data_IF_992137891013
#
_entry.id   IF_992137891013
#
_cell.length_a   1.000
_cell.length_b   1.000
_cell.length_c   1.000
_cell.angle_alpha   90.00
_cell.angle_beta   90.00
_cell.angle_gamma   90.00
#
_symmetry.space_group_name_H-M   'P 1'
#
loop_
_entity.id
_entity.type
_entity.pdbx_description
1 polymer ?
#
# COMPACT_ATOMS: atom_id res chain seq x y z
N UNK A 1 -2.60 -5.76 -14.75
CA UNK A 1 -1.43 -6.01 -15.14
C UNK A 1 -0.77 -6.27 -14.24
N UNK A 2 0.44 -7.52 -14.34
CA UNK A 2 0.81 -7.96 -12.83
C UNK A 2 2.49 -7.85 -13.64
N UNK A 3 3.10 -6.80 -13.04
CA UNK A 3 4.93 -6.96 -13.50
C UNK A 3 5.48 -6.99 -12.63
N UNK A 4 6.40 -8.20 -12.52
CA UNK A 4 7.40 -8.57 -11.65
C UNK A 4 8.80 -8.44 -12.48
N UNK A 5 10.01 -7.42 -11.08
CA UNK A 5 11.14 -7.59 -11.93
C UNK A 5 11.77 -8.64 -10.77
N UNK A 6 12.78 -9.49 -11.42
CA UNK A 6 13.63 -10.54 -10.50
C UNK A 6 14.18 -11.28 -11.53
N UNK A 7 15.58 -11.41 -10.84
CA UNK A 7 16.43 -11.83 -11.76
C UNK A 7 17.19 -11.11 -12.84
N UNK A 8 17.43 -9.82 -12.72
CA UNK A 8 17.88 -8.94 -13.85
C UNK A 8 16.65 -9.04 -15.28
N UNK A 9 15.27 -9.48 -14.53
CA UNK A 9 14.11 -9.48 -16.19
C UNK A 9 12.86 -8.82 -15.38
N UNK A 10 12.39 -7.94 -16.49
CA UNK A 10 10.86 -7.59 -16.19
C UNK A 10 9.71 -8.67 -16.60
N UNK A 11 8.74 -9.52 -15.85
CA UNK A 11 8.24 -10.33 -16.24
C UNK A 11 6.85 -9.56 -16.25
N UNK A 12 5.92 -10.00 -17.11
CA UNK A 12 4.05 -9.10 -17.34
C UNK A 12 3.08 -10.37 -17.30
N UNK A 13 2.21 -10.22 -16.75
CA UNK A 13 0.93 -11.00 -17.44
C UNK A 13 -0.26 -10.11 -17.39
N UNK A 14 -1.28 -10.43 -18.02
CA UNK A 14 -2.67 -9.81 -17.64
C UNK A 14 -3.78 -10.86 -17.57
N UNK A 15 -4.42 -9.98 -16.64
CA UNK A 15 -6.06 -11.06 -16.47
C UNK A 15 -7.17 -9.93 -16.55
N UNK A 16 -8.02 -10.94 -16.98
CA UNK A 16 -9.13 -10.41 -17.39
C UNK A 16 -10.38 -11.42 -16.10
N UNK A 17 -10.84 -10.71 -15.32
CA UNK A 17 -12.01 -11.78 -14.65
C UNK A 17 -11.39 -12.85 -14.28
N UNK A 18 -10.22 -12.41 -13.40
CA UNK A 18 -9.51 -13.71 -12.75
C UNK A 18 -8.11 -14.74 -13.90
N UNK A 19 -8.78 -14.17 -15.14
CA UNK A 19 -8.56 -15.69 -15.87
C UNK A 19 -6.99 -14.89 -16.78
N UNK A 20 -6.11 -15.79 -16.60
CA UNK A 20 -4.72 -15.23 -17.51
C UNK A 20 -4.84 -15.09 -19.16
N UNK A 21 -4.50 -14.00 -19.68
CA UNK A 21 -5.10 -13.30 -21.25
C UNK A 21 -3.92 -14.27 -21.95
N UNK A 22 -2.42 -14.76 -21.13
CA UNK A 22 -1.36 -15.48 -21.85
C UNK A 22 -0.47 -15.78 -21.14
N UNK A 23 0.55 -16.34 -21.34
CA UNK A 23 1.55 -17.32 -20.34
C UNK A 23 2.57 -15.78 -20.13
N UNK A 24 2.59 -15.88 -18.51
CA UNK A 24 3.71 -14.70 -18.19
C UNK A 24 5.07 -14.77 -19.12
N UNK A 25 5.07 -13.71 -19.53
CA UNK A 25 6.37 -13.63 -20.59
C UNK A 25 7.19 -12.10 -20.15
N UNK A 26 8.61 -12.59 -20.95
CA UNK A 26 9.66 -11.22 -20.37
C UNK A 26 9.50 -10.12 -21.34
N UNK A 27 9.15 -9.36 -20.58
CA UNK A 27 9.06 -7.71 -21.43
C UNK A 27 10.24 -6.76 -21.75
N UNK A 28 11.25 -7.00 -20.89
CA UNK A 28 12.90 -6.34 -20.80
C UNK A 28 13.78 -6.76 -19.65
N UNK A 29 14.90 -5.67 -19.70
CA UNK A 29 16.20 -6.40 -18.43
C UNK A 29 15.62 -5.40 -17.37
N UNK A 30 15.85 -5.11 -15.82
CA UNK A 30 15.70 -4.47 -14.60
C UNK A 30 16.73 -4.70 -13.73
N UNK A 31 17.49 -4.03 -13.37
CA UNK A 31 18.40 -3.77 -12.36
C UNK A 31 17.94 -3.43 -11.09
N UNK A 32 16.37 -3.31 -10.89
CA UNK A 32 15.63 -3.05 -9.34
C UNK A 32 15.08 -4.72 -9.68
N UNK A 33 14.47 -4.67 -7.79
CA UNK A 33 13.60 -6.28 -7.32
C UNK A 33 11.99 -5.33 -7.31
N UNK A 34 11.01 -6.09 -7.40
CA UNK A 34 10.26 -5.66 -6.97
C UNK A 34 8.60 -6.41 -7.68
N UNK A 35 7.64 -6.36 -7.24
CA UNK A 35 6.14 -6.50 -7.99
C UNK A 35 5.00 -5.25 -7.93
N UNK A 36 4.25 -5.13 -8.90
CA UNK A 36 3.80 -3.69 -9.44
C UNK A 36 2.08 -4.67 -9.73
N UNK A 37 1.41 -4.50 -8.98
CA UNK A 37 0.07 -4.42 -9.47
C UNK A 37 -0.89 -3.71 -9.64
N UNK A 38 -1.19 -3.75 -10.67
CA UNK A 38 -2.47 -2.90 -11.43
C UNK A 38 -3.99 -3.25 -11.58
N UNK A 39 -4.76 -3.24 -10.84
CA UNK A 39 -5.68 -3.36 -11.61
C UNK A 39 -7.37 -2.51 -11.45
N UNK A 40 -8.40 -3.05 -12.06
CA UNK A 40 -9.80 -2.28 -12.18
C UNK A 40 -10.64 -2.93 -11.87
N UNK A 41 -11.01 -2.44 -10.67
CA UNK A 41 -12.76 -3.68 -10.07
C UNK A 41 -13.83 -3.90 -11.15
N UNK A 42 -14.10 -5.07 -10.77
CA UNK A 42 -15.51 -5.46 -12.00
C UNK A 42 -16.54 -4.63 -11.38
N UNK A 43 -17.48 -3.55 -12.63
CA UNK A 43 -18.45 -3.15 -12.22
C UNK A 43 -19.84 -4.09 -12.33
N UNK A 44 -19.42 -5.10 -12.50
CA UNK A 44 -21.22 -6.24 -12.67
C UNK A 44 -20.36 -7.02 -11.12
N UNK A 45 -19.30 -6.78 -10.06
CA UNK A 45 -19.51 -7.32 -8.63
C UNK A 45 -19.52 -5.67 -7.91
N UNK A 46 -18.96 -4.51 -8.26
CA UNK A 46 -19.14 -3.53 -6.95
C UNK A 46 -20.24 -2.40 -8.15
N UNK A 47 -21.62 -2.40 -7.20
CA UNK A 47 -22.17 -0.90 -7.63
C UNK A 47 -21.78 0.42 -7.56
N UNK A 48 -20.98 0.72 -6.84
CA UNK A 48 -20.13 1.60 -6.43
C UNK A 48 -18.41 1.67 -6.61
N UNK A 49 -18.03 1.98 -7.39
CA UNK A 49 -16.57 2.06 -7.93
C UNK A 49 -16.30 3.31 -7.44
N UNK A 50 -15.41 3.69 -6.56
CA UNK A 50 -14.94 4.35 -5.81
C UNK A 50 -14.13 4.53 -4.70
N UNK A 51 -12.58 4.92 -5.16
CA UNK A 51 -11.60 4.80 -4.40
C UNK A 51 -11.61 5.89 -3.18
N UNK A 52 -11.47 5.71 -2.30
CA UNK A 52 -11.70 7.20 -1.19
C UNK A 52 -10.60 7.34 -0.29
N UNK A 53 -9.85 8.59 -0.75
CA UNK A 53 -8.48 8.77 -0.07
C UNK A 53 -8.03 8.54 1.44
N UNK A 54 -9.60 8.94 1.81
CA UNK A 54 -9.24 8.77 3.63
C UNK A 54 -9.41 7.39 4.00
N UNK A 55 -9.78 6.62 3.71
CA UNK A 55 -10.05 4.86 3.28
C UNK A 55 -8.43 4.74 3.33
N UNK A 56 -7.95 4.95 2.53
CA UNK A 56 -6.90 4.50 1.85
C UNK A 56 -5.58 5.29 2.66
N UNK A 57 -5.76 6.09 3.30
CA UNK A 57 -4.72 6.74 3.57
C UNK A 57 -4.63 6.46 5.49
N UNK A 58 -5.82 6.32 5.68
CA UNK A 58 -5.85 5.92 7.15
C UNK A 58 -5.58 4.34 7.64
N UNK A 59 -5.68 3.48 6.73
CA UNK A 59 -5.00 2.26 6.34
C UNK A 59 -3.72 2.11 6.29
N UNK A 60 -3.27 3.05 5.29
CA UNK A 60 -1.88 3.11 5.14
C UNK A 60 -0.98 3.67 6.23
N UNK A 61 -1.38 4.78 6.66
CA UNK A 61 -1.00 5.29 8.10
C UNK A 61 -0.79 4.41 9.06
N UNK A 62 -2.02 3.41 9.47
CA UNK A 62 -1.87 2.40 10.42
C UNK A 62 -0.74 0.97 10.18
N UNK A 63 -0.73 1.07 8.80
CA UNK A 63 0.48 -0.14 8.00
C UNK A 63 2.19 0.67 8.55
N UNK A 64 2.08 1.97 8.37
CA UNK A 64 3.54 2.63 8.46
C UNK A 64 4.10 2.59 9.74
N UNK A 65 3.00 2.60 10.84
CA UNK A 65 3.27 2.52 11.96
C UNK A 65 3.90 1.40 12.71
N UNK A 66 3.05 0.05 11.71
CA UNK A 66 3.21 -1.55 12.05
C UNK A 66 5.07 -1.79 11.65
N UNK A 67 4.90 -1.05 10.45
CA UNK A 67 6.23 -1.45 9.60
C UNK A 67 7.71 -0.36 9.91
N UNK A 68 7.79 -0.02 11.18
CA UNK A 68 8.75 1.09 11.68
C UNK A 68 9.96 0.80 10.25
N UNK A 69 10.54 1.72 9.54
CA UNK A 69 11.18 2.40 8.99
C UNK A 69 10.94 1.52 7.39
N UNK A 70 9.77 1.52 7.30
CA UNK A 70 9.41 1.46 5.84
C UNK A 70 8.49 2.68 5.36
N UNK A 71 8.96 3.06 4.31
CA UNK A 71 8.16 3.88 3.91
C UNK A 71 7.31 4.07 3.04
N UNK A 72 6.13 4.30 2.98
CA UNK A 72 4.55 4.03 1.97
C UNK A 72 4.46 5.33 1.47
N UNK A 73 4.47 5.06 0.08
CA UNK A 73 4.11 6.19 -0.74
C UNK A 73 2.04 6.32 -1.10
N UNK A 74 1.52 7.23 -0.52
CA UNK A 74 0.18 6.95 -1.28
C UNK A 74 0.11 7.75 -2.21
N UNK A 75 -0.61 7.79 -3.37
CA UNK A 75 -0.89 9.28 -4.66
C UNK A 75 -2.02 8.72 -5.38
N UNK A 76 -2.81 10.22 -5.32
CA UNK A 76 -3.44 10.05 -6.12
C UNK A 76 -4.10 10.71 -7.36
N UNK A 77 -3.99 10.13 -8.42
CA UNK A 77 -3.22 10.93 -9.81
C UNK A 77 -4.59 11.77 -10.40
N UNK A 78 -5.91 11.40 -9.59
CA UNK A 78 -6.93 12.74 -10.01
C UNK A 78 -6.84 13.92 -9.55
N UNK A 79 -6.15 14.24 -8.30
CA UNK A 79 -6.29 15.51 -7.64
C UNK A 79 -5.02 16.00 -7.91
N UNK A 80 -3.59 14.70 -7.96
CA UNK A 80 -2.17 15.33 -7.60
C UNK A 80 -2.26 15.09 -6.18
N UNK A 81 -2.96 14.28 -5.40
CA UNK A 81 -2.55 14.83 -3.75
C UNK A 81 -1.97 13.45 -3.60
N UNK A 82 -0.34 13.72 -2.60
CA UNK A 82 0.73 12.45 -2.64
C UNK A 82 0.67 12.71 -1.21
N UNK A 83 0.86 11.72 -0.02
CA UNK A 83 1.52 11.89 1.25
C UNK A 83 2.25 10.76 1.25
N UNK A 84 3.40 10.71 1.56
CA UNK A 84 4.66 9.92 2.35
C UNK A 84 4.49 9.42 3.73
N UNK A 85 3.76 8.17 4.37
CA UNK A 85 3.75 7.55 5.63
C UNK A 85 5.31 6.76 5.71
N UNK A 86 6.14 7.48 6.71
CA UNK A 86 7.35 6.81 7.09
C UNK A 86 7.38 7.33 8.29
N UNK A 87 6.52 6.60 9.82
CA UNK A 87 6.73 6.64 11.04
C UNK A 87 7.90 5.47 11.63
N UNK A 88 8.74 6.17 12.43
CA UNK A 88 9.44 5.61 13.63
C UNK A 88 8.42 5.37 14.82
N UNK A 89 9.00 4.31 15.97
CA UNK A 89 8.58 4.43 17.05
C UNK A 89 7.49 3.41 17.29
N UNK A 90 7.05 3.08 16.16
CA UNK A 90 6.47 1.14 16.07
C UNK A 90 4.67 1.40 17.25
N UNK A 91 4.44 0.75 17.82
CA UNK A 91 2.96 0.63 17.96
C UNK A 91 2.95 1.73 18.76
N UNK A 92 3.98 2.14 19.91
CA UNK A 92 4.11 2.81 20.73
C UNK A 92 3.26 4.95 20.03
N UNK A 93 3.94 5.00 19.03
CA UNK A 93 3.74 6.00 18.04
C UNK A 93 2.13 5.82 17.08
N UNK A 94 1.65 4.62 17.23
CA UNK A 94 0.43 4.78 16.53
C UNK A 94 -0.81 4.64 17.89
N UNK A 95 -0.47 4.19 19.00
CA UNK A 95 -1.31 4.67 20.49
C UNK A 95 -0.97 6.20 20.74
N UNK A 96 -0.20 6.77 20.64
CA UNK A 96 0.03 8.69 20.79
C UNK A 96 -1.07 8.86 19.75
N UNK A 97 -0.39 9.15 18.33
CA UNK A 97 -1.12 9.22 17.31
C UNK A 97 -2.89 8.79 17.49
N UNK A 98 -3.24 7.65 17.80
CA UNK A 98 -4.66 7.65 18.07
C UNK A 98 -5.19 8.32 19.44
N UNK A 99 -4.27 8.58 20.20
CA UNK A 99 -4.99 9.44 21.75
C UNK A 99 -4.49 11.16 20.74
N UNK A 100 -4.19 11.47 20.07
CA UNK A 100 -4.35 13.02 19.68
C UNK A 100 -5.23 14.00 20.00
N UNK A 101 -6.61 13.78 19.39
CA UNK A 101 -7.92 14.11 19.95
C UNK A 101 -8.30 13.66 21.03
N UNK A 102 -7.60 12.72 21.80
CA UNK A 102 -8.17 12.69 22.95
C UNK A 102 -7.35 13.18 24.63
N UNK A 103 -7.63 13.16 25.69
CA UNK A 103 -7.38 13.56 26.75
C UNK A 103 -6.69 12.09 27.87
N UNK A 104 -5.20 11.74 27.49
CA UNK A 104 -4.58 10.68 27.98
C UNK A 104 -4.69 10.96 29.63
N UNK A 105 -5.10 9.46 29.88
CA UNK A 105 -5.17 9.60 31.36
C UNK A 105 -3.71 8.83 32.16
N UNK A 106 -2.74 8.43 31.04
CA UNK A 106 -2.00 7.50 31.56
C UNK A 106 -0.82 7.91 30.54
N UNK A 107 0.35 7.34 30.76
CA UNK A 107 1.10 7.54 30.06
C UNK A 107 1.28 5.78 29.12
N UNK A 108 1.79 5.94 27.73
CA UNK A 108 1.48 4.34 26.99
C UNK A 108 2.36 3.47 27.25
N UNK A 109 2.05 2.53 28.13
CA UNK A 109 2.47 1.17 27.85
C UNK A 109 3.18 0.33 26.66
N UNK A 110 4.71 0.05 26.70
CA UNK A 110 5.20 -0.84 25.52
C UNK A 110 5.85 -1.36 26.21
N UNK A 111 6.50 -2.54 25.48
CA UNK A 111 7.38 -3.69 25.62
C UNK A 111 7.71 -4.37 24.62
N UNK A 112 9.37 -4.52 24.05
CA UNK A 112 9.95 -5.26 23.59
C UNK A 112 9.91 -6.26 23.92
N UNK A 113 9.35 -7.49 23.10
CA UNK A 113 9.78 -8.97 23.20
C UNK A 113 11.38 -9.28 23.16
#
# INVERSE_FOLDING_TARGET
>A
LLTVRRSGKIWEQTYVHGVPQEPMKIVGESDSTGTQIHFKPSAETFKNIHFSWDILAKRIRELSFLNSGVGIVLKDERSGKEELFKYEGGLRAFVEYLNTNKTPVNEVFHFNI
#
